data_IF_641720258041
#
_entry.id   IF_641720258041
#
_cell.length_a   1.000
_cell.length_b   1.000
_cell.length_c   1.000
_cell.angle_alpha   90.00
_cell.angle_beta   90.00
_cell.angle_gamma   90.00
#
_symmetry.space_group_name_H-M   'P 1'
#
loop_
_entity.id
_entity.type
_entity.pdbx_description
1 polymer ?
#
# COMPACT_ATOMS: atom_id res chain seq x y z
N UNK A 1 37.52 -78.93 -18.16
CA UNK A 1 38.49 -78.77 -16.67
C UNK A 1 37.48 -78.52 -15.27
N UNK A 2 37.12 -79.28 -14.75
CA UNK A 2 36.67 -78.76 -13.24
C UNK A 2 36.30 -77.80 -12.55
N UNK A 3 35.13 -78.10 -11.83
CA UNK A 3 35.00 -77.50 -10.16
C UNK A 3 35.52 -76.70 -10.03
N UNK A 4 34.72 -75.75 -8.85
CA UNK A 4 34.24 -75.66 -7.70
C UNK A 4 33.29 -74.13 -7.65
N UNK A 5 32.44 -74.67 -6.37
CA UNK A 5 32.10 -73.33 -5.26
C UNK A 5 33.12 -74.00 -4.57
N UNK A 6 33.40 -72.22 -3.24
CA UNK A 6 33.85 -72.50 -2.52
C UNK A 6 33.88 -70.54 -2.04
N UNK A 7 33.57 -70.13 -1.08
CA UNK A 7 33.18 -69.89 0.42
C UNK A 7 34.51 -69.41 0.83
N UNK A 8 34.27 -68.53 2.44
CA UNK A 8 35.11 -68.39 3.15
C UNK A 8 35.59 -67.04 2.97
N UNK A 9 35.50 -66.28 4.78
CA UNK A 9 35.89 -65.69 5.43
C UNK A 9 36.91 -64.78 5.88
N UNK A 10 37.16 -63.90 6.62
CA UNK A 10 36.67 -63.97 8.12
C UNK A 10 37.41 -62.98 8.57
N UNK A 11 36.99 -61.96 9.84
CA UNK A 11 37.02 -61.14 10.65
C UNK A 11 37.95 -60.01 10.88
N UNK A 12 37.37 -58.73 11.40
CA UNK A 12 37.66 -58.04 12.58
C UNK A 12 37.44 -56.45 12.75
N UNK A 13 36.90 -56.48 13.63
CA UNK A 13 36.38 -55.63 14.69
C UNK A 13 37.44 -54.26 14.33
N UNK A 14 36.50 -53.29 14.88
CA UNK A 14 36.47 -52.08 15.62
C UNK A 14 35.70 -50.94 16.20
N UNK A 15 36.06 -50.96 17.62
CA UNK A 15 35.00 -50.19 18.29
C UNK A 15 35.12 -48.58 17.75
N UNK A 16 34.31 -47.60 17.74
CA UNK A 16 34.26 -46.37 17.84
C UNK A 16 33.45 -45.74 19.29
N UNK A 17 33.53 -45.35 20.12
CA UNK A 17 32.77 -44.66 20.59
C UNK A 17 31.73 -43.52 20.77
N UNK A 18 30.59 -43.94 22.10
CA UNK A 18 30.24 -42.10 22.27
C UNK A 18 30.76 -40.99 22.12
N UNK A 19 29.80 -40.34 21.74
CA UNK A 19 30.05 -39.03 22.27
C UNK A 19 28.55 -38.04 22.36
N UNK A 20 28.20 -37.41 23.74
CA UNK A 20 27.26 -36.94 24.06
C UNK A 20 26.45 -35.88 23.60
N UNK A 21 24.89 -35.90 24.07
CA UNK A 21 24.43 -34.82 23.89
C UNK A 21 24.79 -33.94 24.70
N UNK A 22 24.56 -32.57 23.50
CA UNK A 22 24.09 -31.19 24.35
C UNK A 22 23.43 -30.40 23.56
N UNK A 23 21.95 -30.17 24.38
CA UNK A 23 20.61 -29.68 24.05
C UNK A 23 21.25 -27.95 24.19
N UNK A 24 21.14 -27.49 23.13
CA UNK A 24 20.82 -25.89 23.20
C UNK A 24 19.15 -25.88 22.92
N UNK A 25 18.39 -25.52 23.89
CA UNK A 25 17.23 -24.85 23.42
C UNK A 25 17.53 -23.41 22.46
N UNK A 26 17.05 -23.07 21.04
CA UNK A 26 17.13 -21.91 21.04
C UNK A 26 15.44 -22.07 20.67
N UNK A 27 14.73 -21.52 20.93
CA UNK A 27 13.00 -21.30 20.60
C UNK A 27 13.12 -20.23 19.54
N UNK A 28 13.41 -20.56 18.12
CA UNK A 28 12.98 -19.96 16.76
C UNK A 28 11.47 -19.67 16.94
N UNK A 29 11.36 -18.81 17.61
CA UNK A 29 10.06 -18.04 17.71
C UNK A 29 10.17 -17.80 15.87
N UNK A 30 9.51 -18.59 15.45
CA UNK A 30 8.64 -18.48 13.62
C UNK A 30 7.62 -18.00 13.96
N UNK A 31 7.55 -16.62 13.60
CA UNK A 31 6.89 -15.01 13.61
C UNK A 31 5.96 -15.79 12.49
N UNK A 32 5.00 -16.80 12.10
CA UNK A 32 4.10 -16.44 11.18
C UNK A 32 3.38 -15.56 10.85
N UNK A 33 4.23 -14.75 10.13
CA UNK A 33 3.72 -14.00 9.45
C UNK A 33 2.60 -14.15 8.32
N UNK A 34 1.63 -14.82 8.37
CA UNK A 34 0.30 -15.07 7.67
C UNK A 34 -0.39 -13.96 7.36
N UNK A 35 -0.71 -13.63 5.96
CA UNK A 35 -1.45 -12.30 5.82
C UNK A 35 -2.46 -12.36 6.92
N UNK A 36 -2.96 -11.12 7.29
CA UNK A 36 -4.10 -10.73 8.26
C UNK A 36 -5.49 -11.54 7.59
N UNK A 37 -5.71 -12.36 7.53
CA UNK A 37 -7.24 -12.69 6.70
C UNK A 37 -8.43 -11.61 7.92
N UNK A 38 -8.82 -10.90 6.57
CA UNK A 38 -9.84 -10.29 7.04
C UNK A 38 -9.38 -8.61 6.64
N UNK A 39 -8.14 -8.03 6.66
CA UNK A 39 -8.30 -6.51 6.50
C UNK A 39 -7.89 -6.19 5.27
N UNK A 40 -8.90 -5.64 4.86
CA UNK A 40 -9.15 -4.94 3.41
C UNK A 40 -8.33 -3.51 3.50
N UNK A 41 -7.21 -3.05 2.57
CA UNK A 41 -6.53 -1.44 2.95
C UNK A 41 -7.27 -0.84 1.93
N UNK A 42 -7.25 0.39 1.97
CA UNK A 42 -7.45 1.16 0.84
C UNK A 42 -6.48 2.81 1.27
N UNK A 43 -5.72 3.03 0.16
CA UNK A 43 -4.58 4.07 0.21
C UNK A 43 -4.92 5.31 -0.78
N UNK A 44 -5.65 6.10 -0.50
CA UNK A 44 -5.47 7.46 -1.10
C UNK A 44 -4.03 7.70 -2.10
N UNK A 45 -3.99 8.81 -3.07
CA UNK A 45 -3.29 8.91 -3.85
C UNK A 45 -2.65 9.98 -3.98
N UNK A 46 -3.63 11.70 -4.18
CA UNK A 46 -2.99 12.63 -3.77
C UNK A 46 -2.96 13.17 -1.92
N UNK A 47 -1.82 13.69 -2.10
CA UNK A 47 -1.03 14.00 -0.38
C UNK A 47 -1.00 12.91 0.30
N UNK A 48 -0.89 11.69 -0.53
CA UNK A 48 0.29 10.48 0.46
C UNK A 48 0.70 9.39 -0.33
N UNK A 49 0.56 9.83 -1.66
CA UNK A 49 1.30 8.91 -2.83
C UNK A 49 2.15 9.56 -3.78
N UNK A 50 1.24 11.10 -3.78
CA UNK A 50 1.49 11.74 -5.18
C UNK A 50 1.15 12.68 -4.46
N UNK A 51 2.30 14.11 -4.94
CA UNK A 51 2.42 15.20 -4.29
C UNK A 51 1.74 16.51 -5.09
N UNK A 52 0.47 16.58 -4.82
CA UNK A 52 -0.43 17.31 -5.33
C UNK A 52 -0.45 18.81 -5.42
N UNK A 53 0.25 19.05 -4.06
CA UNK A 53 0.20 20.55 -3.66
C UNK A 53 1.40 21.01 -4.42
N UNK A 54 2.70 20.70 -4.31
CA UNK A 54 4.17 20.92 -5.38
C UNK A 54 3.49 20.60 -7.07
N UNK A 55 2.52 19.83 -7.08
CA UNK A 55 2.41 19.90 -8.94
C UNK A 55 1.72 20.91 -9.05
N UNK A 56 0.36 21.27 -8.44
CA UNK A 56 -0.23 22.92 -7.94
C UNK A 56 1.15 24.06 -8.16
N UNK A 57 2.09 24.20 -7.43
CA UNK A 57 3.29 25.07 -7.47
C UNK A 57 3.69 25.27 -8.17
N UNK A 58 4.05 24.46 -9.20
CA UNK A 58 4.95 24.14 -9.81
C UNK A 58 4.34 24.65 -11.47
N UNK A 59 3.08 24.92 -11.53
CA UNK A 59 2.03 25.38 -12.39
C UNK A 59 2.39 26.88 -11.79
N UNK A 60 1.77 27.54 -11.03
CA UNK A 60 1.73 29.05 -10.32
C UNK A 60 1.94 28.75 -8.68
N UNK A 61 2.48 29.28 -8.16
CA UNK A 61 2.53 29.63 -7.34
C UNK A 61 1.22 30.45 -6.11
N UNK A 62 0.55 30.88 -7.27
CA UNK A 62 -1.09 31.22 -6.64
C UNK A 62 -1.83 30.06 -6.74
N UNK A 63 -1.66 28.50 -7.10
CA UNK A 63 -2.52 27.77 -7.16
C UNK A 63 -3.15 27.69 -6.13
N UNK A 64 -2.67 27.54 -4.86
CA UNK A 64 -3.59 27.23 -3.31
C UNK A 64 -4.10 28.25 -3.24
N UNK A 65 -3.27 29.65 -3.40
CA UNK A 65 -4.87 30.81 -3.17
C UNK A 65 -6.20 30.63 -4.09
N UNK A 66 -5.73 30.63 -5.98
CA UNK A 66 -7.42 29.85 -5.78
C UNK A 66 -7.68 28.70 -5.84
N UNK A 67 -7.12 27.88 -5.00
CA UNK A 67 -7.82 26.33 -4.45
C UNK A 67 -8.89 26.82 -3.60
N UNK A 68 -8.65 28.24 -2.28
CA UNK A 68 -9.12 28.98 -1.91
C UNK A 68 -10.51 29.87 -2.15
N UNK A 69 -10.03 30.35 -2.95
CA UNK A 69 -10.64 31.95 -3.50
C UNK A 69 -11.43 31.60 -4.45
N UNK A 70 -11.11 30.91 -5.18
CA UNK A 70 -11.01 31.15 -7.14
C UNK A 70 -11.32 29.08 -7.28
N UNK A 71 -12.07 28.47 -7.33
CA UNK A 71 -11.87 27.26 -7.52
C UNK A 71 -12.54 27.22 -8.85
N UNK A 72 -13.04 28.21 -10.03
CA UNK A 72 -12.78 28.46 -11.27
C UNK A 72 -11.95 28.04 -12.02
N UNK A 73 -10.76 29.03 -11.85
CA UNK A 73 -9.74 29.35 -12.02
C UNK A 73 -8.98 28.40 -12.18
N UNK A 74 -8.30 27.77 -10.54
CA UNK A 74 -7.75 26.75 -10.13
C UNK A 74 -8.42 25.45 -10.83
N UNK A 75 -9.13 25.21 -11.03
CA UNK A 75 -9.57 24.45 -12.36
C UNK A 75 -9.05 24.49 -13.68
N UNK A 76 -9.46 25.52 -14.11
CA UNK A 76 -9.13 26.10 -15.64
C UNK A 76 -7.73 25.79 -15.80
N UNK A 77 -6.73 26.08 -14.67
CA UNK A 77 -5.13 26.22 -15.45
C UNK A 77 -4.57 24.51 -15.09
N UNK A 78 -5.56 23.34 -13.44
CA UNK A 78 -5.07 22.25 -14.12
C UNK A 78 -5.64 21.35 -15.21
N UNK A 79 -6.75 21.91 -15.70
CA UNK A 79 -7.92 21.39 -16.93
C UNK A 79 -6.44 21.96 -18.13
N UNK A 80 -6.22 22.95 -18.38
CA UNK A 80 -4.77 23.29 -19.47
C UNK A 80 -3.77 22.50 -19.42
N UNK A 81 -3.35 22.29 -18.35
CA UNK A 81 -1.99 21.20 -17.72
C UNK A 81 -2.33 20.13 -18.10
N UNK A 82 -3.23 19.60 -18.69
CA UNK A 82 -3.72 18.57 -19.33
C UNK A 82 -3.57 16.77 -18.52
N UNK A 83 -3.27 15.72 -18.91
CA UNK A 83 -3.09 14.43 -18.47
C UNK A 83 -1.99 14.38 -17.50
N UNK A 84 -1.19 15.34 -18.35
CA UNK A 84 0.86 15.36 -17.55
C UNK A 84 0.54 15.86 -16.02
N UNK A 85 -0.13 16.74 -15.89
CA UNK A 85 -0.09 17.18 -14.94
C UNK A 85 -0.82 16.31 -13.24
N UNK A 86 -1.45 15.00 -13.86
CA UNK A 86 -1.61 14.07 -12.59
C UNK A 86 -0.58 12.75 -12.99
N UNK A 87 -0.57 12.73 -14.12
CA UNK A 87 1.06 11.61 -14.75
C UNK A 87 2.10 11.75 -14.30
N UNK A 88 2.66 12.95 -13.79
CA UNK A 88 4.28 13.92 -14.28
C UNK A 88 4.21 14.08 -12.22
N UNK A 89 2.75 13.87 -11.21
CA UNK A 89 3.31 13.76 -10.30
C UNK A 89 4.14 13.12 -9.40
N UNK A 90 5.17 14.30 -8.92
CA UNK A 90 6.56 13.49 -7.76
C UNK A 90 5.99 12.73 -6.48
N UNK A 91 6.53 11.77 -6.50
CA UNK A 91 5.84 10.81 -5.15
C UNK A 91 6.07 12.17 -4.24
N UNK A 92 5.17 12.06 -3.06
CA UNK A 92 5.19 12.84 -2.48
C UNK A 92 6.67 12.12 -1.09
N UNK A 93 6.96 13.25 0.08
CA UNK A 93 8.27 12.58 0.89
C UNK A 93 7.83 11.62 1.87
N UNK A 94 8.47 10.72 1.33
CA UNK A 94 8.23 9.14 1.91
C UNK A 94 7.21 8.33 1.51
N UNK A 95 6.67 8.61 0.27
CA UNK A 95 5.98 7.82 -0.35
C UNK A 95 5.59 6.75 -0.33
N UNK A 96 7.01 6.05 -0.91
CA UNK A 96 7.81 4.86 -1.78
C UNK A 96 8.02 4.18 -0.31
N UNK A 97 8.45 4.86 0.95
CA UNK A 97 9.06 4.22 1.87
C UNK A 97 7.38 3.77 2.39
N UNK A 98 6.24 4.26 2.69
CA UNK A 98 4.99 3.70 3.11
C UNK A 98 4.68 2.92 2.26
N UNK A 99 4.22 3.13 0.77
CA UNK A 99 4.42 1.82 0.14
C UNK A 99 4.64 0.49 0.11
N UNK A 100 6.27 0.62 0.08
CA UNK A 100 7.10 -0.60 0.38
C UNK A 100 6.74 -1.15 2.04
N UNK A 101 6.70 -0.38 2.85
CA UNK A 101 5.87 -1.00 3.93
C UNK A 101 4.97 -2.03 3.89
N UNK A 102 3.76 -0.89 3.36
CA UNK A 102 2.08 -1.76 3.46
C UNK A 102 2.45 -2.75 2.57
N UNK A 103 2.92 -2.81 1.96
CA UNK A 103 3.71 -4.24 0.51
C UNK A 103 4.00 -5.64 1.80
N UNK A 104 5.10 -5.03 2.12
CA UNK A 104 5.99 -6.25 3.39
C UNK A 104 5.19 -6.52 4.61
N UNK A 105 3.95 -5.99 4.82
CA UNK A 105 3.07 -6.37 6.13
C UNK A 105 2.00 -7.41 5.28
N UNK A 106 2.15 -7.83 4.30
CA UNK A 106 1.09 -8.70 3.61
C UNK A 106 0.25 -8.24 2.92
N UNK A 107 -0.53 -7.26 3.19
CA UNK A 107 -1.48 -6.67 2.52
C UNK A 107 -1.03 -5.74 1.23
N UNK A 108 -1.77 -5.69 0.31
CA UNK A 108 -1.30 -4.84 -0.98
C UNK A 108 -2.89 -3.78 -0.83
N UNK A 109 -2.09 -2.84 -1.22
CA UNK A 109 -3.18 -1.73 -0.77
C UNK A 109 -4.40 -1.51 -2.36
N UNK A 110 -5.66 -1.14 -2.01
CA UNK A 110 -6.08 -0.83 -3.42
C UNK A 110 -6.37 0.72 -3.08
N UNK A 111 -5.63 1.22 -4.02
CA UNK A 111 -5.88 2.87 -4.92
C UNK A 111 -7.08 3.25 -4.50
N UNK A 112 -7.64 4.21 -3.65
CA UNK A 112 -8.76 4.61 -3.61
C UNK A 112 -8.54 6.51 -3.51
N UNK A 113 -8.72 6.64 -4.75
CA UNK A 113 -8.50 8.23 -5.15
C UNK A 113 -9.59 9.49 -5.64
N UNK A 114 -9.74 10.22 -5.21
CA UNK A 114 -10.93 11.20 -5.37
C UNK A 114 -10.72 11.81 -6.81
N UNK A 115 -11.90 12.23 -7.99
CA UNK A 115 -11.70 12.57 -9.33
C UNK A 115 -12.51 13.92 -9.00
N UNK A 116 -12.35 14.83 -9.70
CA UNK A 116 -12.71 16.25 -10.20
C UNK A 116 -14.37 16.16 -10.25
N UNK A 117 -15.23 16.67 -10.09
CA UNK A 117 -16.83 16.75 -9.62
C UNK A 117 -17.39 16.11 -11.10
N UNK A 118 -18.18 15.95 -10.93
CA UNK A 118 -19.02 15.64 -12.99
C UNK A 118 -19.31 17.45 -13.91
N UNK A 119 -19.30 18.47 -13.23
CA UNK A 119 -19.43 19.41 -13.72
C UNK A 119 -17.95 19.94 -14.71
N UNK A 120 -16.96 19.55 -14.53
CA UNK A 120 -16.09 19.66 -14.43
C UNK A 120 -15.24 18.49 -15.89
N UNK A 121 -16.14 18.14 -16.57
CA UNK A 121 -15.73 16.84 -17.87
C UNK A 121 -14.56 17.21 -17.64
N UNK A 122 -13.62 17.78 -19.14
CA UNK A 122 -12.21 17.60 -19.46
C UNK A 122 -11.17 17.81 -18.20
N UNK A 123 -11.75 18.45 -16.72
CA UNK A 123 -10.81 17.71 -15.98
C UNK A 123 -10.84 16.34 -15.01
N UNK A 124 -12.01 16.36 -15.44
CA UNK A 124 -12.26 14.59 -14.79
C UNK A 124 -11.74 13.69 -15.97
N UNK A 125 -11.85 13.89 -17.42
CA UNK A 125 -11.07 12.91 -18.25
C UNK A 125 -9.95 13.15 -18.10
N UNK A 126 -8.96 13.90 -17.95
CA UNK A 126 -7.38 14.17 -17.58
C UNK A 126 -7.26 13.87 -16.40
N UNK A 127 -7.70 13.88 -15.36
CA UNK A 127 -7.51 13.00 -14.19
C UNK A 127 -7.65 11.61 -13.99
N UNK A 128 -8.34 11.43 -14.27
CA UNK A 128 -8.95 9.82 -14.56
C UNK A 128 -7.91 9.14 -15.55
N UNK A 129 -7.81 9.19 -16.70
CA UNK A 129 -6.30 9.15 -17.48
C UNK A 129 -4.78 9.85 -16.67
N UNK A 130 -4.83 10.69 -16.21
CA UNK A 130 -3.69 10.40 -15.78
C UNK A 130 -2.89 10.03 -14.12
N UNK A 131 -4.04 9.59 -13.52
CA UNK A 131 -4.20 9.23 -12.40
C UNK A 131 -3.64 7.26 -12.80
N UNK A 132 -4.72 7.02 -13.68
CA UNK A 132 -3.93 6.00 -14.13
C UNK A 132 -2.86 5.35 -14.85
N UNK A 133 -2.30 6.64 -15.70
CA UNK A 133 -1.21 6.53 -16.20
C UNK A 133 0.00 6.66 -15.30
N UNK A 134 -0.13 7.46 -13.72
CA UNK A 134 1.06 7.42 -12.96
C UNK A 134 1.07 5.75 -11.99
N UNK A 135 -0.21 5.35 -12.11
CA UNK A 135 0.13 4.12 -10.98
C UNK A 135 0.46 2.99 -11.79
N UNK A 136 0.06 3.12 -13.59
CA UNK A 136 0.87 1.87 -14.26
C UNK A 136 2.22 2.08 -13.99
N UNK A 137 2.81 3.41 -14.21
CA UNK A 137 4.36 3.66 -14.30
C UNK A 137 4.92 3.72 -13.24
N UNK A 138 4.16 3.64 -11.72
CA UNK A 138 5.06 3.88 -10.76
C UNK A 138 4.83 3.06 -9.65
N UNK A 139 3.48 2.27 -9.73
CA UNK A 139 3.40 0.77 -9.19
C UNK A 139 2.61 -0.35 -9.90
N UNK A 140 2.73 -0.59 -11.10
CA UNK A 140 2.35 -1.08 -12.14
C UNK A 140 0.65 -0.98 -12.53
N UNK A 141 0.96 -2.42 -14.03
CA UNK A 141 -0.56 -2.84 -13.87
C UNK A 141 -1.96 -3.29 -13.18
N UNK A 142 -1.48 -4.08 -11.97
CA UNK A 142 -2.23 -4.59 -11.65
C UNK A 142 -2.57 -3.60 -10.25
N UNK A 143 -2.04 -2.30 -10.33
CA UNK A 143 -2.33 -1.27 -9.05
C UNK A 143 -3.20 -0.59 -10.01
N UNK A 144 -3.15 -0.06 -11.39
CA UNK A 144 -4.35 0.78 -12.40
C UNK A 144 -5.49 0.14 -12.49
N UNK A 145 -5.52 -1.86 -12.74
CA UNK A 145 -6.65 -2.19 -13.08
C UNK A 145 -7.11 -2.09 -11.56
N UNK A 146 -6.81 -2.74 -10.05
CA UNK A 146 -7.61 -2.58 -9.13
C UNK A 146 -7.92 -1.24 -8.55
N UNK A 147 -7.53 -0.02 -8.97
CA UNK A 147 -7.91 1.36 -8.49
C UNK A 147 -9.10 1.42 -8.26
N UNK A 148 -9.50 2.53 -7.84
CA UNK A 148 -11.07 3.10 -7.50
C UNK A 148 -10.74 4.33 -7.53
N UNK A 149 -11.08 5.49 -9.30
CA UNK A 149 -11.85 6.24 -8.85
C UNK A 149 -13.01 7.01 -8.92
N UNK A 150 -13.10 7.58 -8.08
CA UNK A 150 -14.74 7.73 -7.36
C UNK A 150 -14.41 9.52 -7.06
N UNK A 151 -15.85 9.37 -7.17
CA UNK A 151 -16.04 11.24 -6.11
C UNK A 151 -15.77 10.98 -4.98
N UNK A 152 -14.59 12.47 -4.12
CA UNK A 152 -14.64 12.47 -2.63
C UNK A 152 -15.73 11.17 -1.83
N UNK A 153 -16.92 11.87 -1.94
CA UNK A 153 -18.03 11.08 -1.04
C UNK A 153 -18.07 10.22 -1.10
N UNK A 154 -18.29 9.32 -2.28
CA UNK A 154 -17.65 8.00 -2.61
C UNK A 154 -17.17 6.68 -1.93
N UNK A 155 -16.08 7.51 -1.53
CA UNK A 155 -15.25 6.80 -0.72
C UNK A 155 -15.88 6.23 0.65
N UNK A 156 -16.88 6.23 0.77
CA UNK A 156 -17.02 6.43 1.81
C UNK A 156 -18.11 4.56 2.05
N UNK A 157 -18.82 4.40 0.74
CA UNK A 157 -19.20 3.20 0.21
C UNK A 157 -18.29 1.96 0.26
N UNK A 158 -16.75 2.20 0.24
CA UNK A 158 -16.01 1.52 0.55
C UNK A 158 -15.51 0.49 1.70
N UNK A 159 -16.19 1.39 2.40
CA UNK A 159 -15.79 1.94 4.06
C UNK A 159 -16.46 -0.19 4.64
N UNK A 160 -16.49 -0.44 5.45
CA UNK A 160 -16.92 -0.85 6.75
C UNK A 160 -16.01 -1.91 7.39
N UNK A 161 -16.81 -3.18 8.25
CA UNK A 161 -16.00 -3.97 8.87
C UNK A 161 -14.77 -4.31 8.26
N UNK A 162 -13.66 -4.47 9.13
CA UNK A 162 -12.05 -4.61 8.73
C UNK A 162 -11.82 -4.14 7.46
N UNK A 163 -12.29 -2.90 7.49
CA UNK A 163 -11.70 -2.00 6.11
C UNK A 163 -10.89 -0.66 6.52
N UNK A 164 -9.85 -0.53 5.90
CA UNK A 164 -8.80 0.32 6.20
C UNK A 164 -8.31 1.03 5.70
N UNK A 165 -8.87 2.73 5.89
CA UNK A 165 -8.14 3.91 4.66
C UNK A 165 -6.75 4.64 5.17
N UNK A 166 -6.39 4.51 4.45
CA UNK A 166 -5.08 5.60 4.77
C UNK A 166 -5.19 6.83 4.12
N UNK A 167 -5.29 7.82 4.20
CA UNK A 167 -6.38 9.22 3.31
C UNK A 167 -5.67 10.71 4.53
N UNK A 168 -5.13 11.57 3.41
CA UNK A 168 -4.70 12.98 3.94
C UNK A 168 -6.06 13.89 4.47
N UNK A 169 -7.01 13.95 4.32
CA UNK A 169 -8.20 14.18 4.30
C UNK A 169 -8.63 14.11 5.92
N UNK A 170 -9.00 15.05 6.62
CA UNK A 170 -9.63 14.51 7.83
C UNK A 170 -11.34 14.33 8.25
N UNK A 171 -11.77 14.81 6.79
CA UNK A 171 -13.13 14.73 6.48
C UNK A 171 -13.79 13.28 5.93
N UNK A 172 -12.88 12.43 4.72
CA UNK A 172 -13.01 11.64 4.42
C UNK A 172 -12.88 10.37 5.42
N UNK A 173 -11.22 10.39 6.21
CA UNK A 173 -11.97 9.68 7.62
C UNK A 173 -12.46 9.45 8.21
N UNK A 174 -13.03 10.67 8.48
CA UNK A 174 -14.42 11.12 9.68
C UNK A 174 -15.55 10.23 8.65
N UNK A 175 -15.92 10.29 7.46
CA UNK A 175 -16.97 9.90 6.77
C UNK A 175 -16.52 8.24 6.62
N UNK A 176 -15.27 7.70 6.58
CA UNK A 176 -15.06 6.61 6.43
C UNK A 176 -15.62 5.57 8.03
N UNK A 177 -15.05 6.32 9.12
CA UNK A 177 -15.16 5.31 10.49
C UNK A 177 -16.75 5.88 10.58
N UNK A 178 -17.77 6.76 10.11
CA UNK A 178 -18.89 6.84 9.99
C UNK A 178 -19.89 5.59 9.67
N UNK A 179 -18.96 4.94 8.60
CA UNK A 179 -19.59 4.22 7.69
C UNK A 179 -18.86 2.82 8.48
N UNK A 180 -18.29 2.62 9.48
CA UNK A 180 -18.14 1.20 10.21
C UNK A 180 -16.34 1.03 9.80
N UNK A 181 -15.79 1.60 9.36
CA UNK A 181 -14.48 1.21 8.46
C UNK A 181 -13.18 1.63 9.65
N UNK A 182 -11.77 1.59 9.78
CA UNK A 182 -11.25 2.18 10.54
C UNK A 182 -10.21 3.30 9.83
N UNK A 183 -9.87 4.35 9.82
CA UNK A 183 -9.39 5.88 9.63
C UNK A 183 -8.21 5.79 10.00
N UNK A 184 -7.01 5.89 9.24
CA UNK A 184 -5.66 6.56 9.62
C UNK A 184 -5.51 7.55 8.85
N UNK A 185 -5.45 9.13 9.53
CA UNK A 185 -5.08 10.33 9.21
C UNK A 185 -3.49 10.61 8.17
N UNK A 186 -3.40 10.39 7.26
CA UNK A 186 -2.03 10.54 6.80
C UNK A 186 -1.37 11.98 7.52
N UNK A 187 -0.07 12.20 7.93
CA UNK A 187 0.31 13.37 8.11
C UNK A 187 2.09 13.25 7.93
N UNK A 188 2.44 12.25 8.14
CA UNK A 188 3.80 11.67 7.69
C UNK A 188 3.78 10.17 7.57
N UNK A 189 4.93 9.70 6.95
CA UNK A 189 4.92 7.99 6.63
C UNK A 189 5.12 7.50 8.27
N UNK A 190 6.09 8.24 9.12
CA UNK A 190 6.55 7.57 10.50
C UNK A 190 5.27 7.11 11.13
N UNK A 191 4.43 8.54 11.69
CA UNK A 191 2.77 8.34 11.91
C UNK A 191 1.56 7.57 11.80
N UNK A 192 1.75 6.86 10.05
CA UNK A 192 0.93 6.54 9.70
C UNK A 192 1.48 5.13 9.57
N UNK A 193 2.85 4.60 9.77
CA UNK A 193 3.21 3.36 9.92
C UNK A 193 3.09 2.72 11.10
N UNK A 194 3.34 3.61 12.28
CA UNK A 194 2.97 3.34 13.53
C UNK A 194 1.53 2.99 14.05
N UNK A 195 0.61 4.33 13.14
CA UNK A 195 -0.74 4.07 13.40
C UNK A 195 -1.02 1.97 13.27
N UNK A 196 -0.87 2.38 11.39
CA UNK A 196 -1.19 0.94 11.08
C UNK A 196 -0.62 -0.37 11.69
N UNK A 197 0.24 -0.23 12.36
CA UNK A 197 0.97 -1.49 12.99
C UNK A 197 0.19 -1.56 14.40
N UNK A 198 -0.11 -0.66 14.94
CA UNK A 198 -1.12 -0.53 16.00
C UNK A 198 -2.51 -1.48 15.68
N UNK A 199 -3.22 -1.05 14.24
CA UNK A 199 -4.33 -1.71 13.59
C UNK A 199 -3.82 -3.39 13.94
N UNK A 200 -2.86 -3.67 12.84
CA UNK A 200 -2.63 -5.36 12.63
C UNK A 200 -2.71 -5.78 14.03
N UNK A 201 -1.86 -5.01 15.25
CA UNK A 201 -1.45 -5.67 16.48
C UNK A 201 -3.12 -6.41 17.00
N UNK A 202 -4.17 -5.19 17.03
CA UNK A 202 -5.61 -5.49 17.82
C UNK A 202 -6.15 -6.33 16.74
N UNK A 203 -6.24 -6.52 15.68
CA UNK A 203 -7.03 -7.05 14.68
C UNK A 203 -6.70 -8.98 14.96
N UNK A 204 -5.22 -8.71 15.29
CA UNK A 204 -3.95 -10.23 15.61
C UNK A 204 -5.06 -10.83 17.27
N UNK A 205 -5.53 -9.87 17.75
CA UNK A 205 -6.13 -10.77 19.34
C UNK A 205 -7.40 -10.95 19.19
N UNK A 206 -8.10 -10.90 18.83
CA UNK A 206 -9.02 -10.86 18.23
C UNK A 206 -9.57 -12.16 17.41
#
# INVERSE_FOLDING_TARGET
MTVFFNKHNIIQNRPVSFQSSLSSHSHDISFSSGPVEGIKLFLDMDGVLTDFTAACEKLSGNMMFWYGNDRELFWKKITSAGIEFWSEMSWMPGGQELHGFLRSSGLCPTILSAIPGPERKKALTNAREGKIKWLRKELGPSYAEAAILCYRPEKALQSGAARVLIDDNSENIREWEEAGGIGILHKNTSRTIRCFSKVLKVEQKF
#
